data_IF_528506690402
#
_entry.id   IF_528506690402
#
_cell.length_a   1.000
_cell.length_b   1.000
_cell.length_c   1.000
_cell.angle_alpha   90.00
_cell.angle_beta   90.00
_cell.angle_gamma   90.00
#
_symmetry.space_group_name_H-M   'P 1'
#
loop_
_entity.id
_entity.type
_entity.pdbx_description
1 polymer ?
#
# COMPACT_ATOMS: atom_id res chain seq x y z
N UNK A 1 -5.30 -19.17 25.54
CA UNK A 1 -4.20 -18.08 25.38
C UNK A 1 -4.32 -17.31 24.75
N UNK A 2 -5.11 -15.96 25.75
CA UNK A 2 -5.03 -14.52 25.30
C UNK A 2 -3.85 -14.08 25.38
N UNK A 3 -3.50 -13.23 23.39
CA UNK A 3 -2.35 -12.32 23.28
C UNK A 3 -2.80 -11.32 24.44
N UNK A 4 -1.75 -10.57 25.04
CA UNK A 4 -1.75 -9.84 26.36
C UNK A 4 -2.26 -8.40 25.50
N UNK A 5 -3.56 -7.98 26.01
CA UNK A 5 -3.86 -6.66 25.53
C UNK A 5 -2.68 -5.62 24.48
N UNK A 6 -1.70 -5.48 25.37
CA UNK A 6 -0.26 -4.76 25.05
C UNK A 6 -0.12 -5.27 23.68
N UNK A 7 -0.03 -6.37 23.32
CA UNK A 7 0.22 -7.11 22.00
C UNK A 7 -0.90 -7.00 20.98
N UNK A 8 -2.01 -6.70 21.29
CA UNK A 8 -2.85 -7.05 20.16
C UNK A 8 -2.96 -5.07 19.75
N UNK A 9 -2.88 -3.97 20.88
CA UNK A 9 -2.25 -2.80 20.73
C UNK A 9 -1.33 -2.63 19.98
N UNK A 10 -0.13 -3.13 20.09
CA UNK A 10 1.15 -3.04 19.45
C UNK A 10 0.57 -3.16 17.55
N UNK A 11 0.14 -4.58 17.58
CA UNK A 11 -0.45 -4.81 16.12
C UNK A 11 -1.11 -4.28 15.39
N UNK A 12 -2.31 -3.39 16.21
CA UNK A 12 -3.38 -2.51 15.71
C UNK A 12 -2.35 -1.45 15.22
N UNK A 13 -1.44 -0.32 16.12
CA UNK A 13 -0.75 0.78 15.98
C UNK A 13 -0.05 0.43 14.83
N UNK A 14 0.40 -0.72 14.57
CA UNK A 14 1.59 -1.27 13.50
C UNK A 14 0.89 -1.06 11.93
N UNK A 15 -0.72 -1.53 12.00
CA UNK A 15 -1.54 -1.81 10.95
C UNK A 15 -1.93 -0.37 10.64
N UNK A 16 -2.52 0.71 11.86
CA UNK A 16 -2.93 2.33 11.57
C UNK A 16 -1.78 2.71 10.99
N UNK A 17 -0.68 3.11 11.61
CA UNK A 17 0.59 3.62 11.02
C UNK A 17 0.81 3.24 9.32
N UNK A 18 0.98 2.30 9.61
CA UNK A 18 1.52 1.63 8.35
C UNK A 18 0.78 1.61 6.78
N UNK A 19 1.49 3.17 6.58
CA UNK A 19 0.82 3.47 5.28
C UNK A 19 1.74 3.54 3.99
N UNK A 20 1.36 2.67 2.69
CA UNK A 20 1.78 2.02 1.68
C UNK A 20 2.51 3.62 1.30
N UNK A 21 3.52 3.23 0.76
CA UNK A 21 5.11 4.26 0.35
C UNK A 21 5.05 3.48 -1.56
N UNK A 22 5.02 4.16 -2.59
CA UNK A 22 5.47 4.01 -3.63
C UNK A 22 6.96 3.86 -3.65
N UNK A 23 7.66 4.88 -3.15
CA UNK A 23 8.78 4.62 -3.42
C UNK A 23 10.01 3.94 -2.91
N UNK A 24 9.15 3.24 -1.40
CA UNK A 24 10.16 2.48 -0.64
C UNK A 24 9.25 0.99 -0.39
N UNK A 25 8.00 1.02 -0.76
CA UNK A 25 7.81 -0.80 -0.17
C UNK A 25 7.56 -1.53 -1.81
N UNK A 26 7.42 -2.70 -1.50
CA UNK A 26 7.17 -3.58 -2.32
C UNK A 26 5.70 -3.60 -2.36
N UNK A 27 5.03 -4.25 -3.49
CA UNK A 27 3.08 -3.59 -3.34
C UNK A 27 2.74 -5.57 -2.47
N UNK A 28 3.65 -6.81 -3.15
CA UNK A 28 3.26 -8.05 -2.77
C UNK A 28 3.54 -8.22 -0.72
N UNK A 29 5.15 -8.01 -0.42
CA UNK A 29 5.57 -8.16 1.00
C UNK A 29 4.60 -7.15 1.88
N UNK A 30 4.05 -5.74 1.27
CA UNK A 30 3.76 -4.90 2.09
C UNK A 30 1.85 -5.60 2.18
N UNK A 31 1.44 -5.87 1.36
CA UNK A 31 -0.13 -6.81 1.42
C UNK A 31 0.00 -7.49 2.52
N UNK A 32 0.34 -8.43 2.15
CA UNK A 32 1.09 -10.30 3.28
C UNK A 32 1.20 -9.75 4.31
N UNK A 33 1.84 -8.64 5.06
CA UNK A 33 2.10 -7.92 6.50
C UNK A 33 0.71 -7.22 6.59
N UNK A 34 -0.13 -6.59 5.80
CA UNK A 34 -1.06 -5.94 6.63
C UNK A 34 -2.15 -7.15 6.78
N UNK A 35 -2.42 -8.42 5.85
CA UNK A 35 -3.02 -9.15 5.68
C UNK A 35 -2.60 -10.13 7.20
N UNK A 36 -1.93 -10.76 7.61
CA UNK A 36 -0.97 -11.10 8.48
C UNK A 36 -1.74 -9.90 10.31
N UNK A 37 -1.26 -9.24 10.06
CA UNK A 37 -1.99 -8.01 11.14
C UNK A 37 -3.46 -7.98 11.29
N UNK A 38 -3.75 -8.24 10.13
CA UNK A 38 -5.35 -8.31 10.31
C UNK A 38 -6.06 -9.52 10.85
N UNK A 39 -5.12 -10.75 10.60
CA UNK A 39 -5.91 -11.56 10.63
C UNK A 39 -5.45 -12.33 12.34
N UNK A 40 -4.23 -11.67 12.57
CA UNK A 40 -4.05 -11.31 14.08
C UNK A 40 -4.64 -11.17 14.77
N UNK A 41 -5.23 -9.77 14.30
CA UNK A 41 -6.18 -8.78 15.05
C UNK A 41 -7.60 -9.37 15.09
N UNK A 42 -8.18 -9.98 13.65
CA UNK A 42 -9.36 -10.19 13.56
C UNK A 42 -9.25 -11.89 12.76
N UNK A 43 -9.41 -12.99 13.50
CA UNK A 43 -9.11 -14.02 12.38
C UNK A 43 -10.79 -14.58 12.08
N UNK A 44 -12.13 -14.00 12.51
CA UNK A 44 -13.35 -14.29 12.00
C UNK A 44 -13.36 -13.22 10.57
N UNK A 45 -12.95 -12.13 10.37
CA UNK A 45 -12.67 -11.18 9.40
C UNK A 45 -12.92 -11.98 8.22
N UNK A 46 -13.90 -11.39 7.20
CA UNK A 46 -13.92 -11.95 5.82
C UNK A 46 -12.59 -11.09 4.99
N UNK A 47 -12.03 -12.11 4.02
CA UNK A 47 -11.24 -11.80 2.72
C UNK A 47 -11.45 -10.16 2.69
N UNK A 48 -12.81 -10.27 2.17
CA UNK A 48 -13.53 -8.90 1.76
C UNK A 48 -13.17 -7.77 2.55
N UNK A 49 -13.21 -7.74 3.82
CA UNK A 49 -13.11 -6.98 4.96
C UNK A 49 -11.51 -6.62 4.78
N UNK A 50 -10.91 -7.68 5.28
CA UNK A 50 -9.45 -7.75 5.05
C UNK A 50 -9.12 -6.56 3.96
N UNK A 51 -9.63 -7.00 2.55
CA UNK A 51 -9.28 -5.89 1.49
C UNK A 51 -9.32 -4.73 1.82
N UNK A 52 -10.57 -4.15 2.25
CA UNK A 52 -10.88 -3.06 2.02
C UNK A 52 -10.39 -2.01 3.12
N UNK A 53 -9.74 -3.40 4.41
CA UNK A 53 -9.05 -2.23 5.32
C UNK A 53 -7.84 -1.99 4.84
N UNK A 54 -7.08 -2.68 4.22
CA UNK A 54 -5.61 -2.79 3.46
C UNK A 54 -5.67 -1.60 2.34
N UNK A 55 -6.86 -1.43 1.48
CA UNK A 55 -7.02 -0.31 0.54
C UNK A 55 -6.53 0.69 1.31
N UNK A 56 -7.52 1.24 2.72
CA UNK A 56 -7.62 2.69 3.34
C UNK A 56 -6.22 2.93 3.31
N UNK A 57 -5.40 1.79 3.73
CA UNK A 57 -4.26 2.20 3.89
C UNK A 57 -3.20 2.50 3.40
N UNK A 58 -3.81 2.86 1.40
CA UNK A 58 -3.02 3.03 0.56
C UNK A 58 -3.19 4.94 0.25
N UNK A 59 -4.20 5.05 1.06
CA UNK A 59 -4.64 6.26 0.32
C UNK A 59 -4.70 7.07 -0.94
N UNK A 60 -5.32 7.55 -1.34
CA UNK A 60 -4.66 8.90 -2.33
C UNK A 60 -5.30 8.23 -3.63
N UNK A 61 -4.74 8.21 -4.73
CA UNK A 61 -4.51 8.07 -6.42
C UNK A 61 -5.06 5.80 -6.11
N UNK A 62 -4.70 5.70 -5.21
CA UNK A 62 -4.61 4.30 -5.22
C UNK A 62 -6.26 4.25 -4.57
N UNK A 63 -6.83 4.23 -4.03
CA UNK A 63 -8.04 4.42 -3.75
C UNK A 63 -9.15 4.81 -4.36
N UNK A 64 -8.77 6.09 -5.46
CA UNK A 64 -9.58 6.65 -6.28
C UNK A 64 -9.35 5.15 -7.46
N UNK A 65 -8.25 5.11 -7.75
CA UNK A 65 -8.33 3.83 -9.41
C UNK A 65 -8.81 2.37 -9.04
N UNK A 66 -8.58 1.98 -7.31
CA UNK A 66 -9.48 1.19 -6.70
C UNK A 66 -11.34 1.20 -6.87
N UNK A 67 -11.73 2.46 -6.94
CA UNK A 67 -13.16 2.36 -7.17
C UNK A 67 -13.29 2.74 -8.40
N UNK A 68 -12.70 3.21 -9.15
CA UNK A 68 -12.61 3.26 -10.87
C UNK A 68 -12.72 2.30 -11.35
N UNK A 69 -12.63 1.27 -11.06
CA UNK A 69 -12.16 0.12 -11.48
C UNK A 69 -13.18 -1.42 -11.18
N UNK A 70 -13.77 -0.84 -10.50
CA UNK A 70 -14.59 -2.39 -9.80
C UNK A 70 -16.43 -2.13 -9.31
N UNK A 71 -17.00 -3.21 -9.24
CA UNK A 71 -18.29 -3.71 -9.00
C UNK A 71 -17.95 -4.95 -7.47
N UNK A 72 -18.05 -3.39 -5.92
CA UNK A 72 -18.49 -4.16 -5.04
C UNK A 72 -17.10 -5.87 -4.56
N UNK A 73 -16.19 -6.01 -5.64
CA UNK A 73 -15.48 -7.10 -4.77
C UNK A 73 -13.97 -7.14 -5.23
N UNK A 74 -12.85 -7.31 -4.69
CA UNK A 74 -11.37 -7.01 -5.06
C UNK A 74 -10.80 -8.12 -4.57
N UNK A 75 -9.70 -9.28 -5.65
CA UNK A 75 -9.48 -10.35 -5.13
C UNK A 75 -7.81 -9.55 -4.53
N UNK A 76 -7.03 -10.33 -3.63
CA UNK A 76 -5.47 -10.11 -3.34
C UNK A 76 -5.09 -9.57 -4.44
N UNK A 77 -4.68 -10.36 -5.80
CA UNK A 77 -3.70 -10.21 -7.07
C UNK A 77 -4.63 -8.87 -7.87
N UNK A 78 -5.46 -7.99 -7.89
CA UNK A 78 -6.22 -6.56 -8.29
C UNK A 78 -5.24 -5.81 -7.23
N UNK A 79 -5.85 -6.19 -6.09
CA UNK A 79 -5.06 -4.92 -5.43
C UNK A 79 -3.42 -5.35 -5.47
N UNK A 80 -2.75 -5.52 -5.44
CA UNK A 80 -1.25 -6.10 -5.78
C UNK A 80 -0.97 -5.24 -7.00
N UNK A 81 -1.74 -5.68 -8.59
CA UNK A 81 -1.24 -5.61 -9.43
C UNK A 81 -1.20 -3.50 -9.56
N UNK A 82 -2.51 -3.41 -9.05
CA UNK A 82 -2.53 -1.95 -8.71
C UNK A 82 -1.83 -1.28 -7.52
N UNK A 83 -1.35 -1.34 -6.65
CA UNK A 83 -0.13 -0.86 -5.75
C UNK A 83 1.39 -1.35 -6.95
N UNK A 84 1.45 -1.85 -7.73
CA UNK A 84 2.62 -2.47 -8.02
C UNK A 84 2.59 -1.24 -9.21
N UNK A 85 1.66 -0.92 -9.86
CA UNK A 85 1.21 0.01 -11.43
C UNK A 85 1.38 1.38 -10.94
N UNK A 86 0.88 1.87 -9.57
CA UNK A 86 1.56 2.94 -9.29
C UNK A 86 2.88 2.91 -8.63
N UNK A 87 3.36 2.17 -7.97
CA UNK A 87 4.94 2.24 -7.98
C UNK A 87 5.57 2.22 -9.33
N UNK A 88 5.34 1.36 -10.25
CA UNK A 88 5.95 1.88 -11.56
C UNK A 88 5.59 3.23 -12.07
N UNK A 89 5.01 3.55 -11.85
CA UNK A 89 4.33 4.80 -12.60
C UNK A 89 5.04 6.17 -11.65
N UNK A 90 5.27 5.64 -10.41
CA UNK A 90 6.17 6.91 -9.56
C UNK A 90 7.41 6.73 -9.53
N UNK A 91 8.19 5.93 -9.89
CA UNK A 91 9.51 5.56 -10.93
C UNK A 91 9.80 5.63 -12.03
N UNK A 92 8.81 5.83 -12.74
CA UNK A 92 9.05 6.21 -14.23
C UNK A 92 9.00 7.79 -14.26
N UNK A 93 8.07 8.83 -13.18
CA UNK A 93 8.01 9.67 -12.79
C UNK A 93 9.14 10.21 -12.33
N UNK A 94 10.07 9.65 -11.43
CA UNK A 94 10.94 10.39 -10.67
C UNK A 94 11.98 9.73 -11.64
N UNK A 95 12.46 8.93 -12.56
CA UNK A 95 13.31 9.03 -13.39
C UNK A 95 13.47 10.18 -14.47
N UNK A 96 11.89 10.51 -14.72
CA UNK A 96 11.95 11.49 -16.14
C UNK A 96 12.25 12.94 -15.53
N UNK A 97 11.76 13.15 -14.23
CA UNK A 97 12.39 14.41 -13.09
C UNK A 97 14.25 14.03 -13.13
N UNK A 98 14.42 12.90 -12.69
CA UNK A 98 15.84 13.32 -12.17
C UNK A 98 16.37 13.46 -14.01
N UNK A 99 16.23 12.92 -14.79
CA UNK A 99 16.73 13.34 -16.28
C UNK A 99 16.76 14.72 -16.54
N UNK A 100 15.42 15.35 -15.90
CA UNK A 100 15.78 16.70 -16.45
C UNK A 100 16.25 17.60 -15.69
N UNK A 101 16.39 17.65 -14.21
CA UNK A 101 17.30 17.81 -13.33
C UNK A 101 18.57 17.42 -14.10
N UNK A 102 19.16 16.58 -14.30
CA UNK A 102 20.47 16.10 -14.76
C UNK A 102 20.74 17.05 -16.18
N UNK A 103 20.21 17.10 -17.27
CA UNK A 103 20.30 18.02 -18.35
C UNK A 103 19.94 19.05 -18.50
N UNK A 104 19.30 19.58 -17.42
CA UNK A 104 19.15 21.08 -17.14
C UNK A 104 19.65 22.24 -16.16
N UNK A 105 21.15 22.04 -16.22
CA UNK A 105 22.46 22.47 -15.56
C UNK A 105 22.79 23.28 -16.21
N UNK A 106 22.86 24.38 -15.95
CA UNK A 106 23.29 25.67 -17.20
C UNK A 106 25.22 25.48 -16.67
N UNK A 107 25.79 25.41 -17.88
CA UNK A 107 27.55 25.41 -18.13
C UNK A 107 27.80 26.38 -17.32
N UNK A 108 28.66 25.80 -16.24
CA UNK A 108 29.43 27.25 -15.42
C UNK A 108 30.54 28.07 -16.44
N UNK A 109 30.37 29.05 -16.68
CA UNK A 109 31.69 29.57 -17.20
C UNK A 109 32.75 29.92 -16.54
#
# INVERSE_FOLDING_TARGET
MWASDASRFKVETAFEYSKFNADKDKALPWFCQQKDRLKALYPEMSEFRIHRKILRQSGGDLENAVKSRTTEQYSAEDIINILEEVTTRTRIGSSRVDLKIRFNKPWKD
#
